data_IF_292537891020
#
_entry.id   IF_292537891020
#
_cell.length_a   1.000
_cell.length_b   1.000
_cell.length_c   1.000
_cell.angle_alpha   90.00
_cell.angle_beta   90.00
_cell.angle_gamma   90.00
#
_symmetry.space_group_name_H-M   'P 1'
#
loop_
_entity.id
_entity.type
_entity.pdbx_description
1 polymer ?
#
# COMPACT_ATOMS: atom_id res chain seq x y z
N UNK A 1 -15.37 -0.91 5.54
CA UNK A 1 -14.98 0.03 4.46
C UNK A 1 -14.78 -0.46 3.20
N UNK A 2 -15.18 0.78 2.19
CA UNK A 2 -14.87 -0.32 0.51
C UNK A 2 -13.76 0.62 0.15
N UNK A 3 -13.21 -0.24 -0.68
CA UNK A 3 -11.21 0.38 -0.86
C UNK A 3 -11.92 0.74 -2.83
N UNK A 4 -11.48 2.19 -2.64
CA UNK A 4 -11.96 2.47 -3.67
C UNK A 4 -10.63 2.97 -5.05
N UNK A 5 -9.78 3.19 -4.04
CA UNK A 5 -8.18 4.09 -5.15
C UNK A 5 -7.05 3.52 -4.48
N UNK A 6 -6.07 3.09 -4.71
CA UNK A 6 -4.65 2.78 -4.79
C UNK A 6 -3.65 4.01 -5.21
N UNK A 7 -2.59 4.51 -4.59
CA UNK A 7 -1.29 5.10 -5.54
C UNK A 7 -2.07 6.07 -6.53
N UNK A 8 -3.02 6.52 -6.70
CA UNK A 8 -3.95 7.57 -7.36
C UNK A 8 -4.42 6.56 -8.44
N UNK A 9 -4.84 5.75 -8.72
CA UNK A 9 -5.60 4.77 -9.28
C UNK A 9 -6.85 3.83 -8.83
N UNK A 10 -7.93 4.08 -9.43
CA UNK A 10 -9.08 3.60 -9.19
C UNK A 10 -9.10 2.10 -9.06
N UNK A 11 -9.89 1.26 -8.37
CA UNK A 11 -9.63 -0.14 -7.92
C UNK A 11 -10.94 -0.43 -8.15
N UNK A 12 -11.10 -2.08 -8.41
CA UNK A 12 -12.11 -3.10 -8.33
C UNK A 12 -12.51 -2.55 -6.49
N UNK A 13 -13.80 -2.35 -6.65
CA UNK A 13 -14.40 -1.78 -5.28
C UNK A 13 -14.52 -2.92 -4.78
N UNK A 14 -13.77 -3.55 -2.88
CA UNK A 14 -13.64 -4.26 -2.41
C UNK A 14 -14.31 -3.94 -1.05
N UNK A 15 -14.58 -4.71 -0.31
CA UNK A 15 -15.36 -4.58 1.18
C UNK A 15 -14.38 -5.05 1.74
N UNK A 16 -13.86 -4.55 2.78
CA UNK A 16 -12.84 -4.63 3.95
C UNK A 16 -13.21 -4.38 5.02
N UNK A 17 -12.81 -5.04 6.29
CA UNK A 17 -12.41 -5.10 7.53
C UNK A 17 -11.30 -4.28 8.22
N UNK A 18 -10.37 -4.97 7.44
CA UNK A 18 -8.80 -4.33 7.92
C UNK A 18 -8.35 -3.92 6.72
N UNK A 19 -7.08 -3.30 6.60
CA UNK A 19 -6.48 -2.41 5.37
C UNK A 19 -4.68 -2.44 6.18
N UNK A 20 -4.14 -3.81 5.52
CA UNK A 20 -2.40 -2.95 5.51
C UNK A 20 -2.17 -1.91 4.44
N UNK A 21 -1.20 -1.23 5.31
CA UNK A 21 -0.64 0.17 4.67
C UNK A 21 0.96 -0.12 4.91
N UNK A 22 1.57 0.25 3.96
CA UNK A 22 3.20 0.31 4.01
C UNK A 22 3.63 1.36 3.94
N UNK A 23 4.55 1.78 4.39
CA UNK A 23 5.21 3.05 4.14
C UNK A 23 5.64 3.44 2.43
N UNK A 24 5.19 4.70 2.25
CA UNK A 24 5.07 5.45 0.74
C UNK A 24 3.74 5.05 0.31
N UNK A 25 2.99 4.10 0.89
CA UNK A 25 1.54 3.79 -0.08
C UNK A 25 0.58 4.88 -0.09
N UNK A 26 -0.60 4.79 -0.55
CA UNK A 26 -1.52 5.57 -0.35
C UNK A 26 -3.10 4.58 -0.87
N UNK A 27 -4.09 5.01 0.02
CA UNK A 27 -5.45 4.47 -0.32
C UNK A 27 -6.37 5.65 -0.21
N UNK A 28 -7.81 5.48 -0.89
CA UNK A 28 -8.76 6.03 -0.23
C UNK A 28 -9.73 4.60 -0.33
N UNK A 29 -10.57 5.21 0.88
CA UNK A 29 -11.36 4.21 0.86
C UNK A 29 -12.56 5.22 1.02
N UNK A 30 -14.11 4.06 1.45
CA UNK A 30 -15.19 4.91 1.45
C UNK A 30 -15.76 3.77 3.04
N UNK A 31 -16.57 4.95 3.90
CA UNK A 31 -17.03 4.06 5.19
C UNK A 31 -18.71 4.79 4.87
N UNK A 32 -19.32 3.97 4.50
CA UNK A 32 -21.24 4.24 5.24
C UNK A 32 -20.86 4.28 6.58
N UNK A 33 -21.54 5.30 7.06
CA UNK A 33 -21.97 5.37 8.71
C UNK A 33 -23.40 5.00 9.04
N UNK A 34 -23.60 3.46 8.59
CA UNK A 34 -24.58 2.73 9.01
C UNK A 34 -24.99 1.77 10.23
N UNK A 35 -24.27 2.18 10.97
CA UNK A 35 -24.07 1.65 12.35
C UNK A 35 -24.96 2.47 13.65
N UNK A 36 -25.42 2.16 14.85
CA UNK A 36 -26.07 2.55 15.35
C UNK A 36 -25.25 4.19 16.08
N UNK A 37 -26.45 5.02 16.46
CA UNK A 37 -25.60 6.51 16.52
C UNK A 37 -24.67 6.57 17.91
N UNK A 38 -23.51 6.38 17.85
CA UNK A 38 -22.61 6.47 19.18
C UNK A 38 -20.92 6.34 18.35
N UNK A 39 -20.17 6.88 19.25
CA UNK A 39 -18.52 6.76 18.68
C UNK A 39 -18.15 5.20 18.69
N UNK A 40 -17.08 5.78 17.71
CA UNK A 40 -16.66 4.35 17.25
C UNK A 40 -14.93 4.25 17.75
N UNK A 41 -14.35 3.52 17.73
CA UNK A 41 -12.70 3.53 17.35
C UNK A 41 -12.40 2.98 16.02
N UNK A 42 -11.19 3.73 15.67
CA UNK A 42 -10.73 3.77 14.41
C UNK A 42 -9.31 3.03 15.23
N UNK A 43 -8.66 1.90 14.77
CA UNK A 43 -8.00 1.15 15.79
C UNK A 43 -6.99 1.20 14.29
N UNK A 44 -5.00 1.55 15.01
CA UNK A 44 -4.22 1.46 14.09
C UNK A 44 -3.27 1.06 15.09
N UNK A 45 -2.12 -0.24 14.29
CA UNK A 45 -1.23 -0.83 14.51
C UNK A 45 -0.08 -0.95 13.84
N UNK A 46 1.04 -1.44 14.75
CA UNK A 46 2.09 -1.73 13.33
C UNK A 46 2.65 -3.36 13.31
N UNK A 47 2.70 -3.65 12.29
CA UNK A 47 3.50 -5.13 11.86
C UNK A 47 4.22 -5.31 11.89
N UNK A 48 4.78 -6.33 11.58
CA UNK A 48 6.32 -6.96 11.43
C UNK A 48 7.77 -6.20 11.83
N UNK A 49 7.15 -5.24 13.10
CA UNK A 49 8.28 -4.82 13.96
C UNK A 49 8.72 -6.35 15.39
N UNK A 50 9.41 -5.67 16.25
CA UNK A 50 10.00 -6.66 16.96
C UNK A 50 8.92 -6.21 18.61
N UNK A 51 7.97 -4.79 18.13
CA UNK A 51 7.09 -4.69 19.18
C UNK A 51 6.29 -4.19 18.77
N UNK A 52 4.95 -4.64 19.33
CA UNK A 52 3.99 -3.69 18.47
C UNK A 52 3.53 -2.83 19.18
N UNK A 53 3.68 -1.87 18.35
CA UNK A 53 2.57 -0.52 18.36
C UNK A 53 1.52 -0.32 17.84
N UNK A 54 0.56 0.43 18.99
CA UNK A 54 -1.05 0.44 18.97
C UNK A 54 -1.47 1.81 19.26
N UNK A 55 -2.15 2.20 18.40
CA UNK A 55 -2.90 3.53 18.87
C UNK A 55 -4.53 3.67 18.22
N UNK A 56 -5.28 4.48 18.81
CA UNK A 56 -6.72 4.90 18.33
C UNK A 56 -6.91 6.32 18.36
N UNK A 57 -8.07 6.34 16.93
CA UNK A 57 -8.85 7.68 16.36
C UNK A 57 -10.47 7.55 16.91
N UNK A 58 -10.78 8.75 17.30
CA UNK A 58 -12.32 8.13 17.57
C UNK A 58 -13.25 8.61 16.03
N UNK A 59 -14.35 8.23 15.43
CA UNK A 59 -15.38 8.44 14.47
C UNK A 59 -16.17 8.60 15.20
N UNK A 60 -16.82 9.96 15.71
CA UNK A 60 -17.76 10.50 16.28
C UNK A 60 -19.12 10.69 15.19
N UNK A 61 -20.13 9.91 15.15
CA UNK A 61 -21.43 10.35 14.95
C UNK A 61 -21.72 11.89 15.18
N UNK A 62 -22.44 12.44 14.68
CA UNK A 62 -23.21 13.88 14.58
C UNK A 62 -24.49 13.57 16.08
N UNK A 63 -24.64 12.79 15.86
CA UNK A 63 -26.00 12.47 17.10
C UNK A 63 -25.81 11.48 17.76
N UNK A 64 -24.34 11.52 17.93
CA UNK A 64 -24.11 10.29 19.02
C UNK A 64 -23.96 11.07 20.40
N UNK A 65 -25.05 9.93 21.33
CA UNK A 65 -24.90 10.46 22.76
C UNK A 65 -23.91 9.30 23.60
N UNK A 66 -23.46 8.45 22.79
CA UNK A 66 -22.52 7.58 23.66
C UNK A 66 -21.22 7.78 23.72
N UNK A 67 -20.45 7.85 23.69
CA UNK A 67 -18.72 7.88 23.68
C UNK A 67 -18.61 6.62 23.80
N UNK A 68 -17.07 6.66 23.14
CA UNK A 68 -16.92 4.95 22.55
C UNK A 68 -16.84 4.50 23.97
N UNK A 69 -17.14 2.80 23.86
CA UNK A 69 -17.06 2.02 24.99
C UNK A 69 -16.20 0.34 24.23
N UNK A 70 -15.73 -0.16 25.18
CA UNK A 70 -15.12 -1.26 25.23
C UNK A 70 -13.44 -1.38 25.23
N UNK A 71 -13.01 -2.81 24.82
CA UNK A 71 -11.50 -2.68 24.14
C UNK A 71 -11.91 -2.17 22.37
N UNK A 72 -10.93 -1.51 22.27
CA UNK A 72 -10.48 -1.60 20.69
C UNK A 72 -10.29 -2.89 20.00
N UNK A 73 -10.07 -3.23 18.84
CA UNK A 73 -10.00 -4.30 18.21
C UNK A 73 -8.66 -4.98 18.15
N UNK A 74 -8.25 -5.91 18.86
CA UNK A 74 -6.17 -6.51 19.43
C UNK A 74 -5.75 -6.58 18.33
N UNK A 75 -4.46 -6.09 18.18
CA UNK A 75 -3.66 -6.25 16.65
C UNK A 75 -3.84 -7.53 16.27
N UNK A 76 -3.65 -7.38 14.55
CA UNK A 76 -3.49 -8.55 14.04
C UNK A 76 -2.35 -9.22 14.22
N UNK A 77 -2.21 -10.54 13.84
CA UNK A 77 -1.10 -11.88 14.12
C UNK A 77 -0.09 -10.92 13.31
N UNK A 78 1.07 -11.22 13.33
CA UNK A 78 2.39 -11.48 12.38
C UNK A 78 1.89 -12.45 11.00
N UNK A 79 1.01 -12.40 10.56
CA UNK A 79 1.15 -13.53 9.32
C UNK A 79 1.08 -12.18 7.66
N UNK A 80 2.61 -12.70 7.62
CA UNK A 80 3.00 -12.14 6.20
C UNK A 80 2.11 -12.50 5.21
N UNK A 81 1.16 -13.48 5.09
CA UNK A 81 0.92 -14.83 4.07
C UNK A 81 -0.35 -14.12 3.81
N UNK A 82 -1.19 -13.70 4.54
CA UNK A 82 -2.58 -12.84 5.02
C UNK A 82 -2.00 -11.45 4.37
N UNK A 83 -0.85 -10.33 4.86
CA UNK A 83 -0.80 -9.16 4.75
C UNK A 83 -0.40 -9.08 2.62
N UNK A 84 0.28 -10.23 2.20
CA UNK A 84 0.83 -10.91 0.98
C UNK A 84 -0.70 -11.11 0.32
N UNK A 85 -1.31 -11.47 0.60
CA UNK A 85 -2.66 -12.33 -0.15
C UNK A 85 -3.55 -10.55 -0.12
N UNK A 86 -3.69 -10.17 0.81
CA UNK A 86 -4.72 -8.97 0.70
C UNK A 86 -4.31 -8.09 -0.44
N UNK A 87 -2.60 -7.34 -0.29
CA UNK A 87 -2.19 -6.69 -1.31
C UNK A 87 -2.58 -6.65 -2.50
N UNK A 88 -1.80 -8.45 -2.63
CA UNK A 88 -2.62 -9.86 -4.19
C UNK A 88 -4.22 -9.84 -4.89
N UNK A 89 -5.28 -9.39 -3.56
CA UNK A 89 -6.55 -9.38 -3.82
C UNK A 89 -6.81 -8.14 -4.81
N UNK A 90 -6.20 -7.40 -4.46
CA UNK A 90 -6.54 -5.40 -5.00
C UNK A 90 -6.20 -5.62 -6.05
N UNK A 91 -7.21 -5.17 -7.05
CA UNK A 91 -7.09 -5.14 -8.36
C UNK A 91 -7.52 -3.46 -9.42
N UNK A 92 -6.69 -2.91 -9.90
CA UNK A 92 -6.97 -2.03 -10.90
C UNK A 92 -7.98 -2.05 -11.29
N UNK A 93 -9.11 -1.24 -11.68
CA UNK A 93 -10.68 -1.72 -12.15
C UNK A 93 -9.96 -0.50 -13.45
N UNK A 94 -10.01 -1.11 -14.42
CA UNK A 94 -9.42 -1.02 -16.02
C UNK A 94 -10.69 0.33 -16.33
N UNK A 95 -12.45 -0.21 -16.18
CA UNK A 95 -12.77 0.48 -16.65
C UNK A 95 -12.95 2.03 -15.93
N UNK A 96 -12.23 2.45 -14.94
CA UNK A 96 -12.76 3.48 -14.12
C UNK A 96 -12.52 4.72 -14.48
N UNK A 97 -11.29 5.05 -15.85
CA UNK A 97 -10.55 6.32 -16.14
C UNK A 97 -11.95 6.82 -17.00
N UNK A 98 -11.57 8.12 -17.45
CA UNK A 98 -12.10 8.89 -17.88
C UNK A 98 -11.97 9.15 -20.00
N UNK A 99 -12.78 9.40 -20.48
CA UNK A 99 -12.54 9.44 -22.19
C UNK A 99 -11.11 9.20 -22.34
N UNK A 100 -10.75 8.07 -22.80
CA UNK A 100 -9.39 7.63 -23.76
C UNK A 100 -9.79 7.88 -25.34
N UNK A 101 -8.81 8.32 -26.09
CA UNK A 101 -8.92 8.55 -27.64
C UNK A 101 -9.27 6.75 -28.11
N UNK A 102 -8.19 5.87 -27.42
CA UNK A 102 -8.84 4.73 -27.32
C UNK A 102 -10.09 3.82 -27.01
N UNK A 103 -10.13 3.09 -27.21
CA UNK A 103 -11.42 2.19 -26.54
C UNK A 103 -10.88 1.15 -25.73
N UNK A 104 -11.27 1.02 -24.21
CA UNK A 104 -10.45 0.52 -23.45
C UNK A 104 -10.18 -1.28 -24.18
N UNK A 105 -9.30 -1.58 -23.44
CA UNK A 105 -8.52 -3.14 -23.70
C UNK A 105 -7.73 -2.93 -25.58
N UNK A 106 -7.88 -1.88 -25.94
CA UNK A 106 -6.72 -1.68 -26.70
C UNK A 106 -5.53 -1.94 -27.22
N UNK A 107 -4.79 -2.21 -25.85
CA UNK A 107 -3.72 -2.85 -25.66
C UNK A 107 -3.69 -4.10 -25.30
N UNK A 108 -3.21 -5.11 -26.06
CA UNK A 108 -3.19 -6.45 -25.70
C UNK A 108 -1.51 -6.22 -24.81
N UNK A 109 -1.50 -6.18 -23.63
CA UNK A 109 -0.25 -6.21 -22.82
C UNK A 109 0.62 -7.49 -23.29
N UNK A 110 -0.41 -8.60 -23.13
CA UNK A 110 0.24 -9.92 -22.81
C UNK A 110 0.66 -10.47 -24.24
N UNK A 111 -0.07 -9.64 -25.25
CA UNK A 111 0.64 -9.63 -27.20
C UNK A 111 1.70 -9.16 -27.37
N UNK A 112 1.98 -8.26 -26.49
CA UNK A 112 3.40 -7.51 -27.01
C UNK A 112 4.42 -8.01 -26.01
N UNK A 113 5.68 -8.32 -27.41
CA UNK A 113 7.35 -9.08 -27.34
C UNK A 113 8.01 -8.28 -26.24
N UNK A 114 8.18 -9.25 -25.41
CA UNK A 114 9.22 -9.21 -24.36
C UNK A 114 10.64 -8.37 -25.45
N UNK A 115 11.16 -7.36 -24.97
CA UNK A 115 12.18 -7.31 -25.67
C UNK A 115 13.18 -7.49 -24.72
N UNK A 116 13.42 -7.55 -23.19
CA UNK A 116 14.31 -7.35 -22.22
C UNK A 116 13.52 -7.43 -20.95
N UNK A 117 14.52 -8.47 -20.41
CA UNK A 117 13.89 -8.72 -18.60
C UNK A 117 14.84 -8.28 -18.40
N UNK A 118 14.54 -7.95 -16.84
CA UNK A 118 15.48 -7.61 -15.42
C UNK A 118 15.43 -8.46 -14.33
N UNK A 119 15.97 -9.15 -13.89
CA UNK A 119 15.97 -10.25 -12.47
C UNK A 119 16.89 -8.99 -11.74
N UNK A 120 15.38 -8.75 -10.21
CA UNK A 120 16.28 -7.71 -9.29
C UNK A 120 15.74 -8.95 -8.33
N UNK A 121 17.22 -8.58 -7.36
CA UNK A 121 17.43 -9.63 -6.29
C UNK A 121 17.70 -8.54 -5.39
N UNK A 122 17.05 -8.83 -3.88
CA UNK A 122 17.30 -7.79 -2.92
C UNK A 122 18.30 -8.25 -2.11
N UNK A 123 19.41 -8.29 -1.66
CA UNK A 123 20.10 -8.91 -0.68
C UNK A 123 20.31 -8.35 0.80
N UNK A 124 20.36 -8.84 1.73
CA UNK A 124 21.31 -7.69 2.90
C UNK A 124 22.87 -9.00 2.93
N UNK A 125 23.71 -7.79 3.00
CA UNK A 125 25.08 -8.52 3.35
C UNK A 125 25.61 -7.67 4.33
N UNK A 126 26.57 -8.12 5.15
CA UNK A 126 27.72 -7.17 5.86
C UNK A 126 29.06 -6.52 4.79
N UNK A 127 29.04 -4.90 4.67
CA UNK A 127 30.35 -5.02 3.83
C UNK A 127 31.28 -4.49 4.83
N UNK A 128 32.44 -4.20 5.09
CA UNK A 128 33.43 -3.44 5.89
C UNK A 128 32.92 -3.26 6.97
N UNK A 129 32.60 -4.08 7.97
CA UNK A 129 31.59 -4.43 8.72
C UNK A 129 30.06 -3.78 8.95
N UNK A 130 30.13 -2.85 7.94
CA UNK A 130 28.36 -2.34 8.46
C UNK A 130 27.29 -3.60 7.11
N UNK A 131 26.18 -3.12 7.78
CA UNK A 131 24.96 -3.96 7.43
C UNK A 131 24.87 -2.93 6.33
N UNK A 132 24.78 -3.42 4.74
CA UNK A 132 24.54 -3.16 3.58
C UNK A 132 22.94 -4.18 3.10
N UNK A 133 22.55 -3.08 2.31
CA UNK A 133 21.27 -3.93 1.29
C UNK A 133 21.88 -3.63 -0.16
N UNK A 134 21.93 -4.37 -0.64
CA UNK A 134 21.82 -4.35 -2.40
C UNK A 134 20.88 -5.13 -3.22
N UNK A 135 21.32 -4.71 -4.19
CA UNK A 135 20.42 -5.30 -5.47
C UNK A 135 21.06 -5.35 -6.53
N UNK A 136 21.19 -6.94 -6.61
CA UNK A 136 21.75 -7.76 -7.41
C UNK A 136 23.54 -7.61 -7.41
N UNK A 137 24.00 -7.20 -6.12
CA UNK A 137 24.81 -7.43 -5.33
C UNK A 137 25.63 -6.45 -5.55
N UNK A 138 24.98 -5.42 -5.80
CA UNK A 138 25.42 -3.86 -5.90
C UNK A 138 24.77 -3.46 -5.05
N UNK A 139 25.59 -2.84 -3.94
CA UNK A 139 24.84 -1.42 -3.03
C UNK A 139 24.69 -0.18 -3.40
N UNK A 140 23.89 1.14 -3.20
CA UNK A 140 23.81 2.50 -3.66
C UNK A 140 24.81 3.18 -2.75
N UNK A 141 25.71 4.18 -3.50
CA UNK A 141 26.17 4.80 -2.93
C UNK A 141 25.84 5.96 -4.03
N UNK A 142 25.63 7.58 -3.32
CA UNK A 142 25.29 8.16 -4.11
C UNK A 142 26.18 9.03 -4.44
N UNK A 143 26.04 9.39 -6.24
CA UNK A 143 27.42 9.84 -6.97
C UNK A 143 27.30 11.48 -6.81
N UNK A 144 28.66 12.06 -6.48
CA UNK A 144 28.93 13.24 -6.40
C UNK A 144 28.36 14.43 -7.76
N UNK A 145 27.82 13.68 -8.91
CA UNK A 145 27.34 14.57 -9.28
C UNK A 145 26.00 13.96 -9.97
N UNK A 146 24.59 14.98 -9.94
CA UNK A 146 23.36 14.01 -10.35
C UNK A 146 22.91 13.14 -11.88
N UNK A 147 22.18 12.10 -11.50
CA UNK A 147 22.21 11.42 -12.75
C UNK A 147 22.00 12.07 -13.69
N UNK A 148 20.34 12.97 -14.21
CA UNK A 148 20.31 13.80 -14.69
C UNK A 148 20.94 14.76 -15.59
N UNK A 149 22.36 15.07 -15.02
CA UNK A 149 23.05 16.28 -15.12
C UNK A 149 24.27 15.52 -15.99
N UNK A 150 24.40 14.32 -15.47
CA UNK A 150 25.64 13.51 -16.41
C UNK A 150 25.11 13.23 -17.22
N UNK A 151 23.72 12.11 -17.42
CA UNK A 151 23.20 11.66 -18.93
C UNK A 151 22.60 13.24 -19.89
N UNK A 152 22.82 14.69 -19.70
CA UNK A 152 22.48 15.52 -20.65
C UNK A 152 23.96 16.02 -21.41
N UNK A 153 25.05 15.44 -20.61
CA UNK A 153 26.70 15.94 -21.26
C UNK A 153 27.28 14.68 -21.49
N UNK A 154 26.75 13.57 -22.00
CA UNK A 154 26.93 12.26 -22.17
C UNK A 154 26.72 11.79 -23.68
#
# INVERSE_FOLDING_TARGET
MTLVEVEGTHTVQTSLSSLDIHVGQSYSVLVTADQPPQDYYIAVSSRFGNSTLNTTGILRYTNSQKAVSGTPPPPPENDITWSLNQARSIRTNLTASGPRPNPQGSYHYGQINITRTIKIKGVASIVDRKQRYSVNGVSFVEADTPLKLADYFN
#
